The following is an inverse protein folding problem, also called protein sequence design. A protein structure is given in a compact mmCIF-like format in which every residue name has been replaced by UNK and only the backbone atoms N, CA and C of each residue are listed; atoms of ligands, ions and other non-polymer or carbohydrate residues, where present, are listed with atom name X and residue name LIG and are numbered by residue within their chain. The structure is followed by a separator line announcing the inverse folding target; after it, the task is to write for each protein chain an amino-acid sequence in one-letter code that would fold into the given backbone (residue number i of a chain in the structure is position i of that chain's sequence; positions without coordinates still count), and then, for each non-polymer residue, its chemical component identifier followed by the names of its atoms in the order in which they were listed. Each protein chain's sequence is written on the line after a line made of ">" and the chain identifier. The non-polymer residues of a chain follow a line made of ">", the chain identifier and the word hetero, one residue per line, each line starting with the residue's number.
data_IF_853133769772
#
_entry.id   IF_853133769772
#
_cell.length_a   1.000
_cell.length_b   1.000
_cell.length_c   1.000
_cell.angle_alpha   90.00
_cell.angle_beta   90.00
_cell.angle_gamma   90.00
#
_symmetry.space_group_name_H-M   'P 1'
#
loop_
_entity.id
_entity.type
_entity.pdbx_description
1 polymer ?
#
# COMPACT_ATOMS: atom_id res chain seq x y z
N UNK A 1 11.00 19.93 -8.20
CA UNK A 1 11.92 20.61 -7.30
C UNK A 1 11.06 21.46 -5.92
N UNK A 2 10.29 21.71 -6.36
CA UNK A 2 9.39 22.68 -5.71
C UNK A 2 8.39 22.04 -4.42
N UNK A 3 8.28 20.64 -4.28
CA UNK A 3 8.27 19.90 -2.70
C UNK A 3 9.49 19.46 -2.39
N UNK A 4 10.64 19.69 -2.69
CA UNK A 4 11.91 19.06 -1.88
C UNK A 4 11.98 19.81 -0.35
N UNK A 5 12.01 20.84 -0.57
CA UNK A 5 12.26 21.71 1.03
C UNK A 5 11.27 21.70 1.92
N UNK A 6 9.73 20.91 1.40
CA UNK A 6 8.44 20.37 2.47
C UNK A 6 9.23 18.98 2.80
N UNK A 7 9.64 18.20 1.49
CA UNK A 7 10.05 16.69 2.28
C UNK A 7 11.17 17.11 2.90
N UNK A 8 12.49 17.84 2.98
CA UNK A 8 13.77 17.97 4.02
C UNK A 8 13.24 18.51 4.69
N UNK A 9 11.99 19.11 5.17
CA UNK A 9 11.46 20.00 6.43
C UNK A 9 10.67 18.25 7.21
N UNK A 10 10.00 17.52 6.39
CA UNK A 10 9.23 16.77 6.74
C UNK A 10 10.60 15.64 7.68
N UNK A 11 10.93 15.04 7.03
CA UNK A 11 12.34 14.19 6.98
C UNK A 11 13.45 14.84 8.36
N UNK A 12 13.79 16.32 8.54
CA UNK A 12 14.35 16.90 9.68
C UNK A 12 13.60 16.58 10.38
N UNK A 13 12.27 17.00 10.88
CA UNK A 13 11.45 17.16 11.90
C UNK A 13 11.71 15.45 12.57
N UNK A 14 11.14 14.59 11.40
CA UNK A 14 11.09 13.00 11.95
C UNK A 14 11.85 12.50 12.73
N UNK A 15 13.69 13.16 12.31
CA UNK A 15 14.59 12.41 12.64
C UNK A 15 14.98 13.27 13.73
N UNK A 16 14.57 14.33 13.91
CA UNK A 16 15.06 15.52 15.23
C UNK A 16 14.35 14.81 16.98
N UNK A 17 15.13 14.35 17.42
CA UNK A 17 14.36 14.56 19.28
C UNK A 17 15.33 15.37 19.95
N UNK A 18 14.23 15.30 21.32
CA UNK A 18 14.11 16.75 22.27
C UNK A 18 15.32 15.56 23.53
N UNK A 19 16.28 15.73 23.79
CA UNK A 19 16.89 15.22 24.81
C UNK A 19 17.06 15.78 25.88
N UNK A 20 16.01 16.72 26.41
CA UNK A 20 15.42 17.81 27.37
C UNK A 20 15.91 18.97 27.48
N UNK A 21 16.13 19.58 28.57
CA UNK A 21 16.81 21.21 28.50
C UNK A 21 17.86 21.06 29.56
N UNK A 22 19.02 22.18 28.69
CA UNK A 22 20.07 22.50 29.54
C UNK A 22 19.51 22.99 31.25
N UNK A 23 20.06 22.76 31.98
CA UNK A 23 20.02 22.99 33.35
C UNK A 23 19.91 24.23 33.89
N UNK A 24 21.30 25.21 33.04
CA UNK A 24 21.82 26.56 33.47
C UNK A 24 20.96 27.22 32.04
N UNK A 25 20.52 27.30 31.06
CA UNK A 25 20.70 28.32 30.12
C UNK A 25 18.81 27.74 29.65
N UNK A 26 18.33 27.26 30.46
CA UNK A 26 16.37 26.30 30.66
C UNK A 26 16.47 26.28 28.69
N UNK A 27 17.42 26.11 27.80
CA UNK A 27 17.64 26.01 26.27
C UNK A 27 16.60 24.04 26.24
N UNK A 28 16.40 24.26 25.15
CA UNK A 28 15.71 22.65 24.58
C UNK A 28 16.97 21.96 24.10
N UNK A 29 17.87 20.45 24.43
CA UNK A 29 18.82 20.16 24.12
C UNK A 29 18.20 19.45 22.81
N UNK A 30 18.39 19.78 21.39
CA UNK A 30 17.90 18.98 20.60
C UNK A 30 19.58 17.57 19.96
N UNK A 31 18.93 16.78 19.74
CA UNK A 31 19.85 15.25 18.96
C UNK A 31 19.25 14.96 17.85
N UNK A 32 19.78 14.21 17.20
CA UNK A 32 19.38 13.51 16.13
C UNK A 32 19.03 11.84 16.76
N UNK A 33 17.69 10.90 16.05
CA UNK A 33 17.49 9.96 16.79
C UNK A 33 18.14 9.12 15.05
N UNK A 34 19.34 8.66 15.80
CA UNK A 34 19.79 7.84 14.83
C UNK A 34 19.88 6.40 14.73
N UNK A 35 19.59 5.94 15.82
CA UNK A 35 18.42 4.85 15.81
C UNK A 35 17.03 4.30 14.71
N UNK A 36 16.13 5.57 14.36
CA UNK A 36 15.51 5.50 13.65
C UNK A 36 16.22 6.09 11.67
N UNK A 37 17.25 6.64 11.66
CA UNK A 37 17.74 6.66 10.62
C UNK A 37 18.53 5.25 10.18
N UNK A 38 19.06 4.33 10.88
CA UNK A 38 19.25 3.55 10.42
C UNK A 38 18.25 2.28 10.35
N UNK A 39 17.09 2.70 10.93
CA UNK A 39 16.26 1.86 10.56
C UNK A 39 15.66 2.47 8.90
N UNK A 40 16.05 3.31 8.57
CA UNK A 40 15.58 4.09 7.34
C UNK A 40 16.64 3.26 6.31
N UNK A 41 17.88 3.42 6.78
CA UNK A 41 19.27 2.66 6.10
C UNK A 41 18.79 1.10 5.29
N UNK A 42 17.99 0.37 6.49
CA UNK A 42 17.39 -0.64 6.83
C UNK A 42 16.49 -1.05 5.56
N UNK A 43 15.63 -0.45 5.79
CA UNK A 43 14.43 -0.33 4.64
C UNK A 43 14.66 0.13 3.04
N UNK A 44 15.67 1.06 3.19
CA UNK A 44 16.24 1.46 2.20
C UNK A 44 16.69 0.60 1.32
N UNK A 45 17.65 -0.46 2.08
CA UNK A 45 18.78 -1.07 1.56
C UNK A 45 20.34 -0.62 1.47
N UNK A 46 20.31 1.08 2.02
CA UNK A 46 21.28 1.96 1.80
C UNK A 46 21.91 2.45 2.94
N UNK A 47 22.80 2.26 3.23
CA UNK A 47 23.81 3.16 3.89
C UNK A 47 24.36 4.96 3.88
N UNK A 48 24.07 5.74 4.74
CA UNK A 48 24.50 6.97 4.38
C UNK A 48 25.75 7.19 4.89
N UNK A 49 26.65 7.81 4.21
CA UNK A 49 27.93 8.09 4.56
C UNK A 49 28.10 9.14 5.83
N UNK A 50 28.78 8.71 6.82
CA UNK A 50 29.04 9.50 7.68
C UNK A 50 30.11 8.98 9.13
N UNK A 51 30.29 9.40 9.73
CA UNK A 51 31.51 9.16 10.69
C UNK A 51 30.38 8.57 11.98
N UNK A 52 30.84 7.43 12.51
CA UNK A 52 29.78 6.52 13.39
C UNK A 52 29.45 7.08 14.76
N UNK A 53 30.53 8.26 15.17
CA UNK A 53 29.70 8.91 16.32
C UNK A 53 29.67 10.42 16.04
N UNK A 54 29.30 10.66 14.50
CA UNK A 54 28.41 12.29 13.73
C UNK A 54 27.34 12.10 13.61
N UNK A 55 26.65 12.19 15.11
CA UNK A 55 25.09 11.79 14.24
C UNK A 55 24.34 13.58 13.54
N UNK A 56 24.91 14.09 13.84
CA UNK A 56 24.29 15.48 12.87
C UNK A 56 25.08 14.97 11.24
N UNK A 57 26.22 14.50 11.02
CA UNK A 57 26.66 14.10 9.90
C UNK A 57 26.06 12.85 8.85
N UNK A 58 25.93 11.86 9.82
CA UNK A 58 24.58 10.97 9.53
C UNK A 58 23.14 11.55 9.21
N UNK A 59 23.00 12.48 9.71
CA UNK A 59 21.41 13.02 9.32
C UNK A 59 21.74 14.56 8.15
N UNK A 60 22.66 14.78 7.85
CA UNK A 60 23.08 16.04 6.48
C UNK A 60 23.06 14.70 5.68
N UNK A 61 23.29 13.36 6.10
CA UNK A 61 23.93 12.48 4.42
C UNK A 61 22.48 12.02 4.24
N UNK A 62 21.46 11.62 5.11
CA UNK A 62 19.88 11.38 4.62
C UNK A 62 19.51 12.37 3.98
N UNK A 63 19.59 13.80 4.60
CA UNK A 63 18.99 15.06 3.95
C UNK A 63 19.46 15.10 2.41
N UNK A 64 20.85 14.94 1.98
CA UNK A 64 21.72 15.20 0.83
C UNK A 64 20.84 14.00 -0.10
N UNK A 65 20.54 12.68 0.83
CA UNK A 65 20.35 11.96 -0.08
C UNK A 65 19.25 12.13 -0.45
N UNK A 66 18.16 12.43 -0.45
CA UNK A 66 17.04 13.16 -0.22
C UNK A 66 16.76 14.29 -1.61
N UNK A 67 17.99 15.05 -1.69
CA UNK A 67 17.66 15.67 -2.65
C UNK A 67 18.17 14.84 -4.03
N UNK A 68 18.58 13.90 -4.44
CA UNK A 68 18.75 13.37 -5.45
C UNK A 68 17.62 12.39 -6.25
N UNK A 69 17.12 12.57 -7.03
CA UNK A 69 16.30 12.06 -7.75
C UNK A 69 14.89 11.99 -7.22
N UNK A 70 14.49 11.15 -6.97
CA UNK A 70 13.16 10.41 -6.07
C UNK A 70 13.48 10.14 -4.78
N UNK A 71 14.45 10.05 -4.51
CA UNK A 71 14.56 9.67 -3.03
C UNK A 71 14.70 10.37 -1.72
N UNK A 72 13.73 11.44 -1.98
CA UNK A 72 12.61 12.18 -1.08
C UNK A 72 11.59 11.37 -0.73
N UNK A 73 10.91 10.79 -1.57
CA UNK A 73 9.59 10.16 -1.46
C UNK A 73 9.97 8.90 -1.02
N UNK A 74 10.87 8.10 -1.36
CA UNK A 74 11.82 6.39 -0.86
C UNK A 74 11.95 6.97 1.00
N UNK A 75 12.62 7.99 1.02
CA UNK A 75 12.61 8.46 2.59
C UNK A 75 11.36 8.50 3.60
N UNK A 76 10.31 9.67 2.31
CA UNK A 76 9.53 9.73 3.58
C UNK A 76 8.88 8.46 3.19
N UNK A 77 8.22 7.48 2.37
CA UNK A 77 7.68 6.05 2.78
C UNK A 77 8.80 5.41 3.81
N UNK A 78 9.74 5.43 3.42
CA UNK A 78 11.02 4.84 4.88
C UNK A 78 10.02 5.15 6.09
N UNK A 79 9.56 6.52 6.26
CA UNK A 79 9.80 7.25 7.52
C UNK A 79 7.80 6.78 8.33
N UNK A 80 7.02 6.75 6.89
CA UNK A 80 5.64 6.06 7.33
C UNK A 80 5.51 4.36 7.69
N UNK A 81 6.94 3.87 6.93
CA UNK A 81 6.35 2.53 6.73
C UNK A 81 6.95 1.70 7.92
N UNK A 82 8.72 2.55 8.80
CA UNK A 82 9.38 1.80 9.82
C UNK A 82 8.10 2.49 11.14
N UNK A 83 7.53 3.50 11.51
CA UNK A 83 6.50 4.09 12.44
C UNK A 83 7.20 3.71 13.82
N UNK A 84 5.63 2.70 13.61
CA UNK A 84 5.82 1.68 15.02
C UNK A 84 5.94 2.45 16.34
N UNK A 85 6.16 1.74 17.80
CA UNK A 85 6.46 2.45 19.12
C UNK A 85 7.78 3.46 19.31
N UNK A 86 8.62 3.40 18.59
CA UNK A 86 9.46 4.50 18.63
C UNK A 86 9.10 5.93 18.51
N UNK A 87 8.14 5.77 17.68
CA UNK A 87 7.63 7.07 17.05
C UNK A 87 5.98 7.39 17.28
N UNK A 88 5.70 6.52 18.37
CA UNK A 88 3.81 6.65 18.09
C UNK A 88 3.39 8.10 18.39
N UNK A 89 4.02 8.86 19.49
CA UNK A 89 3.51 10.54 19.93
C UNK A 89 4.22 11.23 18.81
N UNK A 90 4.67 11.22 17.74
CA UNK A 90 4.90 12.43 16.49
C UNK A 90 4.48 11.50 15.23
N UNK A 91 4.31 9.98 15.35
CA UNK A 91 3.95 9.96 14.15
C UNK A 91 2.10 10.19 13.22
N UNK A 92 1.52 10.55 14.22
CA UNK A 92 0.32 10.79 13.90
C UNK A 92 0.19 12.51 12.99
N UNK A 93 1.42 13.37 13.77
CA UNK A 93 2.42 14.29 12.95
C UNK A 93 2.73 14.51 11.55
N UNK A 94 3.68 13.51 11.85
CA UNK A 94 4.16 13.38 10.49
C UNK A 94 3.52 12.74 9.41
N UNK A 95 2.64 12.17 9.74
CA UNK A 95 1.72 11.13 8.62
C UNK A 95 0.52 12.50 8.06
N UNK A 96 0.24 13.14 9.25
CA UNK A 96 -0.96 14.07 8.74
C UNK A 96 -0.33 15.41 7.71
N UNK A 97 1.25 15.67 8.32
CA UNK A 97 2.18 16.62 7.49
C UNK A 97 2.60 16.09 6.11
N UNK A 98 3.15 14.60 6.04
CA UNK A 98 3.43 14.06 4.56
C UNK A 98 1.99 14.20 3.76
N UNK A 99 0.64 13.93 4.22
CA UNK A 99 -0.58 14.06 3.55
C UNK A 99 -0.31 14.99 3.27
N UNK A 100 -0.50 15.95 3.81
CA UNK A 100 -0.78 17.46 3.02
C UNK A 100 0.15 18.06 2.42
N UNK A 101 1.74 17.67 2.42
CA UNK A 101 2.32 18.10 1.83
C UNK A 101 2.19 17.14 -0.12
N UNK A 102 1.81 16.09 0.48
CA UNK A 102 1.43 15.03 -1.22
C UNK A 102 0.59 15.57 -1.34
N UNK A 103 -0.33 16.14 -0.19
CA UNK A 103 -1.81 16.68 -1.22
C UNK A 103 -1.44 18.12 -2.15
N UNK A 104 -1.16 19.08 -1.55
CA UNK A 104 -0.65 20.37 -1.37
C UNK A 104 0.53 20.29 -2.95
N UNK A 105 1.20 19.35 -3.01
CA UNK A 105 2.02 19.49 -4.10
C UNK A 105 1.42 18.72 -5.23
N UNK A 106 0.11 18.12 -5.43
CA UNK A 106 -0.64 17.39 -6.88
C UNK A 106 0.03 16.27 -6.88
N UNK A 107 0.84 15.35 -6.03
CA UNK A 107 1.93 14.25 -6.13
C UNK A 107 0.49 13.50 -6.23
N UNK A 108 0.95 12.58 -7.15
CA UNK A 108 0.04 11.30 -7.49
C UNK A 108 0.18 10.23 -6.38
N UNK A 109 1.18 10.60 -5.64
CA UNK A 109 1.20 10.00 -3.90
C UNK A 109 0.17 10.31 -2.85
N UNK A 110 -0.52 9.18 -2.14
CA UNK A 110 -1.01 9.32 -1.06
C UNK A 110 -0.62 8.53 0.02
N UNK A 111 -0.23 8.92 1.78
CA UNK A 111 -0.52 7.68 2.76
C UNK A 111 -1.62 6.63 2.58
N UNK A 112 -1.63 5.27 2.70
CA UNK A 112 -2.88 4.66 3.18
C UNK A 112 -2.18 4.17 4.32
N UNK A 113 -2.67 3.83 5.29
CA UNK A 113 -2.65 2.73 6.75
C UNK A 113 -2.52 1.78 6.70
N UNK A 114 -1.36 0.69 7.04
CA UNK A 114 -1.51 -0.59 6.80
C UNK A 114 -2.61 -1.23 7.91
N UNK A 115 -3.22 -1.43 7.35
CA UNK A 115 -4.62 -2.31 8.45
C UNK A 115 -3.63 -3.03 9.30
N UNK A 116 -4.62 -3.42 10.58
CA UNK A 116 -3.83 -4.43 11.47
C UNK A 116 -2.35 -3.71 12.20
N UNK A 117 -1.74 -2.83 11.63
CA UNK A 117 -0.50 -2.54 12.03
C UNK A 117 -0.32 -0.73 12.46
N UNK A 118 -0.60 -0.51 13.49
CA UNK A 118 -0.55 0.85 14.83
C UNK A 118 0.84 1.69 13.59
N UNK A 119 0.15 2.56 13.72
CA UNK A 119 1.58 4.15 13.06
C UNK A 119 2.79 3.04 12.13
N UNK A 120 1.66 2.66 10.88
CA UNK A 120 2.22 2.70 9.61
C UNK A 120 1.66 2.80 8.37
N UNK A 121 2.02 3.23 7.62
CA UNK A 121 1.17 3.79 6.19
C UNK A 121 2.33 3.35 4.97
N UNK A 122 1.53 3.09 4.06
CA UNK A 122 2.83 3.18 2.24
C UNK A 122 1.75 4.33 1.93
N UNK A 123 2.96 4.47 0.81
CA UNK A 123 2.54 5.26 -0.25
C UNK A 123 1.76 4.45 -1.29
N UNK A 124 0.42 4.62 -2.15
CA UNK A 124 -0.46 4.30 -2.99
C UNK A 124 -0.67 5.45 -3.68
N UNK A 125 -0.43 5.11 -5.15
CA UNK A 125 -1.39 6.07 -6.48
C UNK A 125 -2.32 6.32 -6.24
N UNK A 126 -3.16 7.74 -6.18
CA UNK A 126 -4.33 7.97 -6.11
C UNK A 126 -5.01 7.84 -6.85
N UNK A 127 -6.18 7.01 -6.36
CA UNK A 127 -7.21 6.65 -7.33
C UNK A 127 -8.58 7.56 -7.44
N UNK A 128 -9.68 7.59 -8.28
CA UNK A 128 -10.62 8.01 -8.42
C UNK A 128 -11.85 7.55 -7.45
N UNK A 129 -12.18 8.59 -6.88
CA UNK A 129 -13.36 8.43 -5.62
C UNK A 129 -14.03 7.10 -5.41
N UNK A 130 -15.02 6.85 -6.81
CA UNK A 130 -15.91 5.64 -7.04
C UNK A 130 -14.93 4.22 -6.82
N UNK A 131 -13.30 4.52 -7.58
CA UNK A 131 -12.54 3.11 -7.65
C UNK A 131 -12.49 3.06 -5.79
N UNK A 132 -11.99 4.19 -5.01
CA UNK A 132 -11.36 3.96 -3.86
C UNK A 132 -12.60 3.15 -2.80
N UNK A 133 -13.63 3.88 -3.21
CA UNK A 133 -15.31 3.43 -2.43
C UNK A 133 -15.24 1.65 -2.96
N UNK A 134 -15.50 1.30 -4.26
CA UNK A 134 -15.43 0.13 -4.24
C UNK A 134 -14.44 -0.83 -3.91
N UNK A 135 -13.07 -0.27 -3.99
CA UNK A 135 -12.46 -1.17 -3.23
C UNK A 135 -12.70 -0.96 -1.35
N UNK A 136 -12.74 -0.24 -1.25
CA UNK A 136 -13.56 -0.01 0.80
C UNK A 136 -13.97 -1.15 1.17
N UNK A 137 -15.49 -1.34 0.01
CA UNK A 137 -16.63 -1.72 0.22
C UNK A 137 -16.39 -2.99 -0.22
N UNK A 138 -15.62 -3.90 -0.75
CA UNK A 138 -14.98 -5.36 -1.19
C UNK A 138 -14.51 -5.60 -0.02
N UNK A 139 -13.31 -4.60 0.55
CA UNK A 139 -12.64 -5.13 2.15
C UNK A 139 -13.43 -5.61 3.07
N UNK A 140 -14.62 -4.34 3.01
CA UNK A 140 -15.79 -4.73 4.59
C UNK A 140 -16.53 -5.73 4.03
N UNK A 141 -16.69 -6.35 2.80
CA UNK A 141 -17.27 -7.71 2.53
C UNK A 141 -17.08 -8.81 2.90
N UNK A 142 -15.50 -9.01 2.73
CA UNK A 142 -14.45 -9.98 2.57
C UNK A 142 -14.17 -10.88 3.65
N UNK A 143 -14.21 -12.24 3.69
CA UNK A 143 -13.48 -13.27 4.75
C UNK A 143 -11.63 -12.69 4.45
N UNK A 144 -11.30 -12.97 5.87
CA UNK A 144 -9.65 -12.63 6.01
C UNK A 144 -9.24 -12.60 4.78
N UNK A 145 -9.04 -14.23 4.21
CA UNK A 145 -8.25 -14.84 3.60
C UNK A 145 -8.14 -14.14 1.96
N UNK A 146 -9.42 -14.02 1.87
CA UNK A 146 -9.80 -12.71 0.31
C UNK A 146 -9.17 -11.54 0.68
N UNK A 147 -9.87 -11.28 1.89
CA UNK A 147 -9.40 -9.88 1.85
C UNK A 147 -7.69 -9.51 1.92
N UNK A 148 -7.14 -10.24 2.43
CA UNK A 148 -5.66 -10.24 2.40
C UNK A 148 -5.06 -10.31 1.05
N UNK A 149 -5.77 -11.11 0.04
CA UNK A 149 -5.43 -11.15 -1.21
C UNK A 149 -5.90 -9.91 -2.23
N UNK A 150 -6.84 -9.25 -1.60
CA UNK A 150 -7.31 -8.26 -2.39
C UNK A 150 -6.48 -7.01 -1.88
N UNK A 151 -5.94 -7.25 -0.69
CA UNK A 151 -5.05 -5.99 -0.55
C UNK A 151 -3.37 -6.10 -1.10
N UNK A 152 -3.25 -7.44 -1.06
CA UNK A 152 -2.28 -7.33 -2.01
C UNK A 152 -1.66 -7.41 -3.40
N UNK A 153 -3.25 -7.65 -3.81
CA UNK A 153 -3.57 -6.79 -5.32
C UNK A 153 -3.65 -5.93 -5.40
N UNK A 154 -3.98 -4.87 -4.94
CA UNK A 154 -3.94 -3.61 -4.85
C UNK A 154 -2.84 -2.83 -4.46
N UNK A 155 -2.44 -3.04 -3.52
CA UNK A 155 -0.74 -2.62 -3.30
C UNK A 155 0.29 -3.00 -4.22
N UNK A 156 0.29 -3.90 -5.30
CA UNK A 156 1.14 -4.60 -6.20
C UNK A 156 0.73 -3.76 -7.31
N UNK A 157 -1.12 -3.39 -7.23
CA UNK A 157 -1.00 -2.31 -8.63
C UNK A 157 -0.65 -0.99 -8.67
N UNK A 158 -1.03 -0.67 -7.13
CA UNK A 158 -1.09 0.80 -7.43
C UNK A 158 0.15 1.21 -5.59
N UNK A 159 1.09 0.53 -5.36
CA UNK A 159 2.25 1.21 -4.59
C UNK A 159 3.02 1.77 -5.83
N UNK A 160 4.46 2.10 -4.58
CA UNK A 160 5.34 2.37 -5.35
C UNK A 160 6.18 1.53 -6.42
N UNK A 161 5.70 0.28 -5.95
CA UNK A 161 6.66 -0.27 -6.79
C UNK A 161 5.86 -1.31 -7.60
N UNK A 162 4.68 -0.98 -8.59
CA UNK A 162 3.67 -1.93 -8.70
C UNK A 162 4.09 -3.06 -9.87
N UNK A 163 3.69 -4.14 -9.67
CA UNK A 163 3.59 -5.40 -10.39
C UNK A 163 2.31 -6.07 -10.52
N UNK A 164 2.58 -5.35 -11.55
CA UNK A 164 1.26 -6.06 -12.77
C UNK A 164 0.78 -7.26 -12.67
N UNK A 165 1.63 -8.18 -13.07
CA UNK A 165 1.60 -9.71 -13.44
C UNK A 165 0.98 -10.13 -11.65
N UNK A 166 1.59 -9.79 -10.69
CA UNK A 166 1.59 -10.38 -9.32
C UNK A 166 0.19 -9.64 -8.87
N UNK A 167 -0.17 -8.47 -9.16
CA UNK A 167 -1.09 -7.67 -8.86
C UNK A 167 -2.61 -8.87 -9.34
N UNK A 168 -2.75 -8.91 -10.74
CA UNK A 168 -3.47 -9.62 -11.23
C UNK A 168 -3.83 -11.12 -10.69
N UNK A 169 -2.83 -11.72 -10.83
CA UNK A 169 -2.74 -13.10 -9.93
C UNK A 169 -3.40 -12.99 -8.20
N UNK A 170 -2.83 -12.19 -7.62
CA UNK A 170 -3.64 -12.11 -6.48
C UNK A 170 -5.00 -11.67 -6.25
N UNK A 171 -5.28 -10.82 -7.38
CA UNK A 171 -6.79 -10.51 -8.15
C UNK A 171 -7.94 -11.82 -7.82
N UNK A 172 -7.11 -12.37 -8.60
CA UNK A 172 -7.93 -13.64 -9.25
C UNK A 172 -7.88 -14.58 -7.91
N UNK A 173 -6.91 -14.98 -7.43
CA UNK A 173 -6.33 -15.75 -6.06
C UNK A 173 -7.87 -15.28 -5.14
N UNK A 174 -8.00 -13.84 -4.75
CA UNK A 174 -8.86 -12.88 -3.96
C UNK A 174 -10.25 -13.69 -4.51
N UNK A 175 -10.99 -13.53 -5.97
CA UNK A 175 -11.88 -13.94 -6.30
C UNK A 175 -11.98 -15.59 -6.06
N UNK A 176 -11.35 -15.91 -6.16
CA UNK A 176 -11.47 -18.02 -5.77
C UNK A 176 -11.56 -18.21 -4.50
N UNK A 177 -10.83 -17.33 -3.93
CA UNK A 177 -10.84 -17.02 -1.84
C UNK A 177 -12.86 -16.72 -1.60
N UNK A 178 -13.09 -15.72 -2.45
CA UNK A 178 -14.31 -15.00 -2.11
C UNK A 178 -15.60 -16.21 -2.63
N UNK A 179 -15.50 -16.90 -3.61
CA UNK A 179 -16.54 -17.54 -3.79
C UNK A 179 -16.40 -18.74 -3.99
N UNK A 180 -15.57 -19.04 -3.64
CA UNK A 180 -15.45 -20.93 -3.68
C UNK A 180 -16.55 -21.06 -2.20
N UNK A 181 -16.06 -20.67 -1.26
CA UNK A 181 -17.16 -21.40 -0.20
C UNK A 181 -18.35 -20.92 -0.43
N UNK A 182 -19.10 -20.27 -0.97
CA UNK A 182 -20.30 -19.82 -1.66
C UNK A 182 -20.66 -21.04 -2.37
N UNK A 183 -20.03 -20.84 -3.78
CA UNK A 183 -20.04 -21.53 -4.74
C UNK A 183 -19.70 -22.80 -4.69
N UNK A 184 -18.85 -23.55 -4.52
CA UNK A 184 -18.30 -24.98 -4.81
C UNK A 184 -17.69 -25.32 -3.57
N UNK A 185 -18.59 -25.09 -2.43
CA UNK A 185 -18.05 -25.61 -0.85
C UNK A 185 -17.84 -27.02 -0.72
N UNK A 186 -17.89 -27.64 -1.43
CA UNK A 186 -17.63 -29.07 -1.44
C UNK A 186 -16.30 -29.95 -2.64
N UNK A 187 -16.06 -28.75 -2.78
CA UNK A 187 -14.93 -29.25 -3.88
C UNK A 187 -13.23 -28.22 -3.51
N UNK A 188 -12.97 -28.46 -2.65
CA UNK A 188 -11.09 -28.30 -2.08
C UNK A 188 -10.51 -27.70 -2.89
N UNK A 189 -10.36 -28.55 -4.35
CA UNK A 189 -9.62 -27.83 -5.38
C UNK A 189 -10.60 -27.27 -6.64
N UNK A 190 -11.51 -26.42 -5.93
CA UNK A 190 -12.08 -25.78 -7.15
C UNK A 190 -10.95 -24.76 -7.42
N UNK A 191 -10.79 -24.12 -8.84
CA UNK A 191 -10.38 -23.29 -9.16
C UNK A 191 -11.76 -22.28 -9.60
N UNK A 192 -11.35 -20.73 -10.24
CA UNK A 192 -12.15 -20.05 -10.99
C UNK A 192 -13.12 -20.81 -12.25
N UNK A 193 -12.09 -21.75 -12.96
CA UNK A 193 -12.87 -22.03 -13.94
C UNK A 193 -14.12 -23.04 -13.45
N UNK A 194 -13.69 -23.46 -12.46
CA UNK A 194 -14.63 -25.03 -11.59
C UNK A 194 -15.73 -24.08 -11.32
N UNK A 195 -15.71 -22.71 -10.55
CA UNK A 195 -17.02 -21.66 -10.07
C UNK A 195 -17.42 -20.82 -11.21
N UNK A 196 -17.24 -20.82 -11.75
CA UNK A 196 -17.36 -20.16 -13.63
C UNK A 196 -18.24 -21.04 -14.02
N UNK A 197 -18.32 -22.38 -13.98
CA UNK A 197 -18.74 -23.53 -14.72
C UNK A 197 -20.15 -23.51 -13.62
N UNK A 198 -20.27 -22.90 -12.25
CA UNK A 198 -21.47 -23.65 -11.71
C UNK A 198 -21.96 -22.60 -11.88
N UNK A 199 -21.80 -21.33 -11.81
CA UNK A 199 -22.21 -20.30 -12.44
C UNK A 199 -23.62 -20.21 -13.93
N UNK A 200 -22.50 -20.69 -14.33
CA UNK A 200 -23.10 -21.14 -15.73
C UNK A 200 -24.19 -22.45 -15.88
N UNK A 201 -23.80 -23.40 -15.19
CA UNK A 201 -24.92 -24.12 -15.52
C UNK A 201 -25.96 -24.20 -14.64
N UNK A 202 -25.71 -23.53 -13.62
CA UNK A 202 -27.25 -23.10 -12.86
C UNK A 202 -27.24 -21.43 -12.62
N UNK A 203 -27.62 -20.66 -13.18
CA UNK A 203 -27.62 -19.32 -13.28
C UNK A 203 -28.98 -18.90 -11.98
N UNK A 204 -30.00 -19.90 -12.44
CA UNK A 204 -31.30 -19.40 -11.08
C UNK A 204 -30.96 -19.70 -10.26
N UNK A 205 -30.44 -20.38 -9.47
CA UNK A 205 -29.72 -21.05 -8.10
C UNK A 205 -29.05 -19.69 -7.74
N UNK A 206 -28.10 -18.98 -8.07
CA UNK A 206 -27.24 -17.81 -7.75
C UNK A 206 -27.95 -16.28 -7.69
N UNK A 207 -28.20 -15.54 -6.88
CA UNK A 207 -28.56 -14.43 -6.81
C UNK A 207 -27.44 -13.72 -5.36
N UNK A 208 -27.21 -12.39 -5.95
CA UNK A 208 -26.37 -11.57 -5.50
C UNK A 208 -26.63 -10.39 -5.03
N UNK A 209 -26.63 -9.29 -4.19
CA UNK A 209 -26.49 -7.87 -3.62
C UNK A 209 -26.83 -6.89 -4.91
N UNK A 210 -26.18 -7.45 -6.04
CA UNK A 210 -26.01 -6.98 -7.07
C UNK A 210 -27.00 -6.73 -7.98
N UNK A 211 -27.45 -8.44 -8.16
CA UNK A 211 -28.52 -9.12 -8.98
C UNK A 211 -29.60 -8.42 -8.54
N UNK A 212 -29.89 -8.13 -7.34
CA UNK A 212 -31.26 -7.93 -6.61
C UNK A 212 -31.52 -6.31 -6.30
N UNK A 213 -30.36 -5.64 -6.70
CA UNK A 213 -30.83 -4.00 -6.47
C UNK A 213 -30.31 -3.37 -8.02
N UNK A 214 -29.62 -4.16 -8.93
CA UNK A 214 -29.53 -3.34 -10.29
C UNK A 214 -30.53 -4.07 -11.40
N UNK A 215 -31.47 -3.63 -11.57
CA UNK A 215 -32.14 -4.65 -12.93
C UNK A 215 -31.45 -4.38 -13.92
N UNK A 216 -31.46 -5.57 -14.95
CA UNK A 216 -30.75 -6.11 -15.60
C UNK A 216 -29.56 -6.73 -15.65
N UNK A 217 -29.01 -7.02 -13.83
CA UNK A 217 -27.75 -7.61 -13.51
C UNK A 217 -28.37 -8.93 -13.17
N UNK A 218 -27.18 -10.38 -13.57
CA UNK A 218 -28.10 -11.32 -13.33
C UNK A 218 -26.61 -12.12 -13.10
N UNK A 219 -26.47 -13.32 -12.41
CA UNK A 219 -25.43 -14.26 -12.39
C UNK A 219 -24.61 -14.39 -13.39
N UNK A 220 -25.11 -14.72 -14.36
CA UNK A 220 -24.61 -14.39 -15.97
C UNK A 220 -23.50 -13.18 -15.58
N UNK A 221 -24.04 -12.16 -15.91
CA UNK A 221 -23.22 -10.98 -15.61
C UNK A 221 -22.11 -10.85 -14.74
N UNK A 222 -22.17 -11.33 -14.25
CA UNK A 222 -21.16 -11.37 -12.89
C UNK A 222 -20.34 -12.45 -13.44
N UNK A 223 -20.57 -13.63 -13.66
CA UNK A 223 -19.72 -15.09 -14.32
C UNK A 223 -19.58 -14.04 -15.45
N UNK A 224 -19.54 -13.49 -16.31
CA UNK A 224 -19.00 -13.06 -17.54
C UNK A 224 -18.14 -12.11 -17.16
N UNK A 225 -17.98 -10.90 -16.13
CA UNK A 225 -16.92 -10.16 -15.68
C UNK A 225 -16.16 -11.11 -15.14
N UNK A 226 -16.36 -11.77 -14.02
CA UNK A 226 -15.14 -12.91 -13.48
C UNK A 226 -14.11 -13.23 -14.72
N UNK A 227 -15.21 -13.55 -15.88
CA UNK A 227 -14.12 -14.51 -16.81
C UNK A 227 -13.73 -13.88 -17.36
N UNK A 228 -13.79 -12.30 -17.93
CA UNK A 228 -12.86 -11.34 -18.83
C UNK A 228 -11.42 -10.80 -17.60
N UNK A 229 -11.44 -10.88 -16.54
CA UNK A 229 -10.53 -10.78 -15.41
C UNK A 229 -9.64 -12.15 -15.97
N UNK A 230 -10.53 -13.53 -15.58
CA UNK A 230 -9.66 -14.44 -15.98
C UNK A 230 -8.57 -14.33 -17.16
N UNK A 231 -9.89 -14.66 -18.27
CA UNK A 231 -9.04 -14.31 -19.88
C UNK A 231 -8.14 -13.66 -19.87
N UNK A 232 -8.18 -12.29 -19.17
CA UNK A 232 -7.36 -11.12 -19.28
C UNK A 232 -5.81 -11.04 -18.49
N UNK A 233 -5.52 -12.47 -18.28
CA UNK A 233 -4.27 -12.77 -17.23
C UNK A 233 -3.22 -13.64 -18.50
N UNK A 234 -2.70 -12.79 -18.89
CA UNK A 234 -1.61 -13.70 -20.13
C UNK A 234 -0.40 -14.61 -19.75
N UNK A 235 -0.19 -14.28 -18.54
CA UNK A 235 0.78 -15.50 -18.17
C UNK A 235 0.76 -16.42 -17.81
N UNK A 236 -0.63 -16.91 -17.71
CA UNK A 236 -1.29 -18.49 -16.97
C UNK A 236 -0.72 -19.82 -17.35
N UNK A 237 -0.09 -19.58 -19.07
CA UNK A 237 0.39 -20.74 -19.65
C UNK A 237 1.15 -20.93 -20.51
N UNK A 238 2.36 -19.82 -19.43
CA UNK A 238 3.66 -19.73 -20.23
C UNK A 238 4.29 -19.81 -22.37
N UNK A 239 3.09 -19.29 -22.41
CA UNK A 239 2.80 -19.18 -24.06
C UNK A 239 4.00 -17.72 -24.62
N UNK A 240 4.78 -18.26 -25.50
CA UNK A 240 6.41 -17.91 -25.76
C UNK A 240 6.05 -16.74 -26.32
N UNK A 241 4.57 -16.01 -26.82
CA UNK A 241 4.26 -15.07 -27.69
C UNK A 241 3.86 -14.33 -27.06
N UNK A 242 4.40 -12.70 -26.68
CA UNK A 242 3.80 -11.39 -26.52
C UNK A 242 3.21 -11.39 -27.76
N UNK A 243 1.43 -10.96 -27.27
CA UNK A 243 0.50 -10.38 -28.10
C UNK A 243 0.99 -9.32 -28.17
N UNK A 244 1.18 -8.17 -29.52
CA UNK A 244 1.74 -6.87 -30.08
C UNK A 244 0.49 -6.23 -29.45
#
# INVERSE_FOLDING_TARGET
>A
PWMLNSVLALVKEAVEEHRGRDRVTNKVIEGVAVDRIHSIERYLQHTFPADEDDEWELRQALLDYCREGDHGLDVVEALLAIGGESMRYAYPRILARATQMLLESGSKWTPVSVAEVEFRATLEERVDQPTADAYSSALEGTEDNSRGLLKSAWSDAFGREPNAPEAYSNAIKAMEAAAWPVITPKNDSATLGHILGELRANPEKWKSAITEKVPGITSMTLSNAMQMVWEGHTDRHGTANPVA
#
